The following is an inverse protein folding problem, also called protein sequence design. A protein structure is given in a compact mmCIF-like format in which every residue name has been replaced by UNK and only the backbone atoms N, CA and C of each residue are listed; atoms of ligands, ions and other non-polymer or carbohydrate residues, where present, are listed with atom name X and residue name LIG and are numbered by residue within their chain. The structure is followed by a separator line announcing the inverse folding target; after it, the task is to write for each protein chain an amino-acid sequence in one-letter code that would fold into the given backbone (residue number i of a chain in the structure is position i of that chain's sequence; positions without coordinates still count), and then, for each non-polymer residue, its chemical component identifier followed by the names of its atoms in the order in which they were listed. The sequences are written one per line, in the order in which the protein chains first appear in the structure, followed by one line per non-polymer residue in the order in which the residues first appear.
data_IF_724397245242
#
_entry.id   IF_724397245242
#
_cell.length_a   1.000
_cell.length_b   1.000
_cell.length_c   1.000
_cell.angle_alpha   90.00
_cell.angle_beta   90.00
_cell.angle_gamma   90.00
#
_symmetry.space_group_name_H-M   'P 1'
#
loop_
_entity.id
_entity.type
_entity.pdbx_description
1 polymer ?
#
# COMPACT_ATOMS: atom_id res chain seq x y z
N UNK A 1 47.62 0.14 25.31
CA UNK A 1 46.90 -0.50 25.27
C UNK A 1 44.98 0.37 25.49
N UNK A 2 45.56 1.00 23.68
CA UNK A 2 44.05 1.20 23.70
C UNK A 2 42.65 0.61 23.00
N UNK A 3 41.48 0.29 23.96
CA UNK A 3 40.23 -0.46 23.40
C UNK A 3 39.30 0.50 22.38
N UNK A 4 39.54 0.31 21.09
CA UNK A 4 38.76 1.16 20.21
C UNK A 4 37.26 0.26 20.38
N UNK A 5 36.18 0.92 21.03
CA UNK A 5 35.44 0.77 21.14
C UNK A 5 34.41 1.05 19.18
N UNK A 6 34.52 -0.31 19.37
CA UNK A 6 33.34 -0.21 17.86
C UNK A 6 31.95 0.77 17.90
N UNK A 7 31.65 1.41 17.92
CA UNK A 7 30.12 2.04 17.84
C UNK A 7 29.90 1.32 16.87
N UNK A 8 28.83 0.20 16.77
CA UNK A 8 28.00 -0.22 15.92
C UNK A 8 26.64 0.92 15.63
N UNK A 9 26.40 0.93 14.48
CA UNK A 9 25.22 2.23 14.31
C UNK A 9 23.91 1.86 14.98
N UNK A 10 23.80 2.20 15.44
CA UNK A 10 22.09 1.86 16.08
C UNK A 10 21.34 2.08 14.48
N UNK A 11 20.64 1.03 14.27
CA UNK A 11 19.71 0.77 13.41
C UNK A 11 18.76 1.59 13.69
N UNK A 12 18.45 2.73 13.34
CA UNK A 12 17.21 3.51 13.06
C UNK A 12 16.17 2.68 13.47
N UNK A 13 15.15 2.81 14.21
CA UNK A 13 13.74 1.86 14.61
C UNK A 13 13.18 1.98 13.40
N UNK A 14 13.25 1.64 12.32
CA UNK A 14 12.62 1.20 11.08
C UNK A 14 11.58 0.29 11.58
N UNK A 15 10.46 0.40 10.89
CA UNK A 15 8.90 -0.02 10.96
C UNK A 15 9.52 -1.59 10.91
N UNK A 16 9.24 -2.09 12.12
CA UNK A 16 9.09 -3.15 12.50
C UNK A 16 8.99 -4.14 11.72
N UNK A 17 8.13 -3.97 10.55
CA UNK A 17 7.39 -4.75 9.52
C UNK A 17 8.61 -4.43 8.50
N UNK A 18 9.27 -3.67 8.44
CA UNK A 18 10.74 -3.53 6.94
C UNK A 18 11.42 -4.28 6.88
N UNK A 19 11.21 -5.69 5.89
CA UNK A 19 11.93 -6.37 5.29
C UNK A 19 11.43 -7.48 5.63
N UNK A 20 10.16 -8.04 5.75
CA UNK A 20 9.09 -8.45 6.44
C UNK A 20 8.50 -9.24 5.63
N UNK A 21 7.90 -7.86 4.40
CA UNK A 21 7.26 -8.76 3.51
C UNK A 21 8.07 -7.98 2.06
N UNK A 22 8.88 -6.92 2.13
CA UNK A 22 9.48 -6.01 1.27
C UNK A 22 11.01 -5.79 1.57
N UNK A 23 12.08 -5.31 0.84
CA UNK A 23 13.51 -4.53 0.96
C UNK A 23 12.88 -3.48 1.53
N UNK A 24 14.15 -2.94 1.97
CA UNK A 24 13.59 -0.99 1.71
C UNK A 24 13.37 -0.48 0.59
N UNK A 25 12.37 0.20 0.59
CA UNK A 25 12.07 0.99 -0.40
C UNK A 25 13.39 1.55 -1.37
N UNK A 26 13.62 1.29 -2.35
CA UNK A 26 14.60 2.15 -3.52
C UNK A 26 14.22 3.00 -4.15
N UNK A 27 13.13 3.62 -4.11
CA UNK A 27 12.25 5.32 -4.50
C UNK A 27 11.29 5.68 -3.95
N UNK A 28 11.02 6.45 -3.51
CA UNK A 28 9.86 7.31 -2.73
C UNK A 28 9.49 8.31 -3.14
N UNK A 29 8.26 8.38 -3.48
CA UNK A 29 7.20 9.53 -4.49
C UNK A 29 6.38 10.09 -3.09
N UNK A 30 5.66 11.72 -3.47
CA UNK A 30 4.67 11.82 -2.71
C UNK A 30 3.71 12.30 -3.55
N UNK A 31 2.95 11.63 -3.43
CA UNK A 31 1.21 11.43 -4.15
C UNK A 31 0.35 12.63 -3.31
N UNK A 32 0.01 14.17 -3.76
CA UNK A 32 -0.82 15.01 -3.18
C UNK A 32 -2.17 14.96 -3.65
N UNK A 33 -2.87 14.07 -2.93
CA UNK A 33 -4.10 13.83 -3.49
C UNK A 33 -5.53 14.96 -3.42
N UNK A 34 -6.16 14.71 -3.93
CA UNK A 34 -7.36 15.72 -4.36
C UNK A 34 -8.82 15.72 -3.51
N UNK A 35 -8.47 14.95 -2.20
CA UNK A 35 -9.51 15.18 -1.90
C UNK A 35 -9.08 15.30 -0.03
N UNK A 36 -10.06 15.35 0.77
CA UNK A 36 -9.54 15.21 2.36
C UNK A 36 -9.75 13.97 2.62
N UNK A 37 -9.36 13.71 4.26
CA UNK A 37 -10.04 12.33 4.60
C UNK A 37 -11.34 12.62 5.10
N UNK A 38 -11.63 11.24 4.82
CA UNK A 38 -13.32 11.27 5.47
C UNK A 38 -13.63 11.67 7.29
N UNK A 39 -14.10 12.30 8.06
CA UNK A 39 -14.40 12.30 9.20
C UNK A 39 -14.77 10.83 9.46
N UNK A 40 -14.48 10.55 10.72
CA UNK A 40 -14.92 9.10 11.22
C UNK A 40 -14.20 7.70 10.49
N UNK A 41 -13.43 8.07 9.34
CA UNK A 41 -12.20 6.76 9.30
C UNK A 41 -11.49 6.30 10.25
N UNK A 42 -11.36 5.36 10.39
CA UNK A 42 -10.90 4.70 11.37
C UNK A 42 -9.85 3.62 10.90
N UNK A 43 -9.32 2.73 12.18
CA UNK A 43 -8.75 1.28 11.74
C UNK A 43 -9.65 0.64 10.94
N UNK A 44 -10.48 0.16 11.32
CA UNK A 44 -12.09 -0.65 11.11
C UNK A 44 -12.36 -0.45 9.49
N UNK A 45 -12.73 0.68 9.06
CA UNK A 45 -13.42 1.22 7.85
C UNK A 45 -11.70 0.88 6.74
N UNK A 46 -10.07 1.31 7.15
CA UNK A 46 -9.11 0.55 6.66
C UNK A 46 -9.07 -0.78 6.15
N UNK A 47 -9.36 -1.42 7.36
CA UNK A 47 -9.23 -2.81 7.36
C UNK A 47 -10.53 -3.48 6.02
N UNK A 48 -11.55 -2.93 6.46
CA UNK A 48 -13.04 -3.27 6.00
C UNK A 48 -12.89 -2.88 4.43
N UNK A 49 -12.09 -1.55 3.99
CA UNK A 49 -11.69 -1.38 2.97
C UNK A 49 -10.96 -2.94 1.85
N UNK A 50 -9.87 -2.92 2.50
CA UNK A 50 -8.45 -4.13 2.47
C UNK A 50 -9.79 -5.39 2.19
N UNK A 51 -10.14 -5.90 3.27
CA UNK A 51 -11.13 -7.38 3.06
C UNK A 51 -12.01 -7.33 1.34
N UNK A 52 -12.59 -6.17 1.20
CA UNK A 52 -13.24 -5.64 0.49
C UNK A 52 -12.96 -5.82 -1.21
N UNK A 53 -11.45 -5.21 -1.31
CA UNK A 53 -10.90 -5.45 -2.52
C UNK A 53 -9.91 -6.86 -2.85
N UNK A 54 -10.10 -7.65 -1.44
CA UNK A 54 -9.29 -8.66 -1.42
C UNK A 54 -10.38 -9.86 -1.80
N UNK A 55 -11.84 -9.40 -1.54
CA UNK A 55 -12.67 -9.97 -1.86
C UNK A 55 -12.97 -10.02 -3.56
N UNK A 56 -13.23 -8.93 -3.81
CA UNK A 56 -13.01 -8.24 -4.90
C UNK A 56 -11.94 -9.33 -6.04
N UNK A 57 -10.83 -9.61 -6.00
CA UNK A 57 -9.75 -9.84 -6.47
C UNK A 57 -9.90 -11.34 -6.32
N UNK A 58 -10.75 -12.33 -5.37
CA UNK A 58 -11.21 -13.44 -4.93
C UNK A 58 -12.48 -14.09 -5.79
N UNK A 59 -13.14 -13.06 -6.58
CA UNK A 59 -13.78 -13.35 -7.39
C UNK A 59 -13.64 -13.63 -8.91
N UNK A 60 -12.49 -13.16 -9.30
CA UNK A 60 -11.90 -13.25 -10.35
C UNK A 60 -12.00 -14.82 -10.59
N UNK A 61 -11.84 -15.46 -12.41
CA UNK A 61 -11.94 -16.50 -12.68
C UNK A 61 -10.07 -16.89 -12.37
N UNK A 62 -9.46 -16.47 -11.98
CA UNK A 62 -8.14 -16.80 -12.11
C UNK A 62 -7.31 -16.35 -10.70
N UNK A 63 -5.92 -16.98 -10.14
CA UNK A 63 -5.88 -16.61 -9.06
C UNK A 63 -5.24 -15.27 -8.84
N UNK A 64 -5.18 -14.67 -7.63
CA UNK A 64 -5.23 -13.30 -7.15
C UNK A 64 -3.40 -13.25 -7.64
N UNK A 65 -3.04 -11.96 -8.03
CA UNK A 65 -1.07 -11.88 -8.78
C UNK A 65 -0.36 -11.37 -7.82
N UNK A 66 -1.01 -10.72 -6.24
CA UNK A 66 -0.66 -9.66 -5.50
C UNK A 66 -1.99 -10.28 -4.29
N UNK A 67 -0.99 -9.21 -3.46
CA UNK A 67 -1.69 -9.89 -1.74
C UNK A 67 -2.19 -7.91 -1.56
N UNK A 68 -2.78 -7.41 -0.97
CA UNK A 68 -3.05 -6.14 -0.01
C UNK A 68 -2.99 -6.31 1.14
N UNK A 69 -2.23 -5.78 2.11
CA UNK A 69 -2.51 -5.58 3.74
C UNK A 69 -2.39 -4.29 3.65
N UNK A 70 -3.35 -4.06 5.06
CA UNK A 70 -2.92 -2.74 5.60
C UNK A 70 -2.11 -2.82 6.97
N UNK A 71 -1.42 -2.19 7.64
CA UNK A 71 -0.45 -2.14 8.58
C UNK A 71 -0.44 -0.92 9.27
N UNK A 72 0.31 -1.25 10.55
CA UNK A 72 0.76 0.07 11.61
C UNK A 72 -0.80 0.01 12.30
N UNK A 73 -0.39 0.96 13.52
CA UNK A 73 -1.73 0.61 14.70
C UNK A 73 -2.98 0.72 14.50
N UNK A 74 -2.96 2.06 13.54
CA UNK A 74 -4.19 2.88 12.70
C UNK A 74 -4.46 1.94 11.67
N UNK A 75 -3.71 0.78 11.27
CA UNK A 75 -3.88 0.91 9.77
C UNK A 75 -3.62 1.49 8.29
N UNK A 76 -2.52 2.39 8.75
CA UNK A 76 -2.67 3.41 7.83
C UNK A 76 -1.56 3.22 6.17
N UNK A 77 -0.97 2.28 6.66
CA UNK A 77 -0.12 1.79 5.79
C UNK A 77 -0.67 0.58 4.74
N UNK A 78 -0.80 0.90 3.82
CA UNK A 78 -0.49 -0.26 2.76
C UNK A 78 0.45 -0.82 2.09
N UNK A 79 -0.02 -2.28 2.10
CA UNK A 79 1.45 -2.96 1.41
C UNK A 79 0.72 -3.78 0.60
N UNK A 80 1.45 -3.55 -0.57
CA UNK A 80 0.89 -4.48 -1.87
C UNK A 80 2.05 -5.86 -2.20
N UNK A 81 1.81 -6.46 -2.42
CA UNK A 81 3.22 -7.39 -2.92
C UNK A 81 2.63 -8.65 -3.83
N UNK A 82 3.12 -8.78 -4.78
CA UNK A 82 3.52 -9.81 -5.20
C UNK A 82 3.48 -11.08 -5.67
N UNK A 83 2.46 -11.47 -5.90
CA UNK A 83 2.07 -13.41 -5.70
C UNK A 83 3.22 -14.01 -6.89
N UNK A 84 3.97 -13.46 -7.92
CA UNK A 84 4.39 -13.65 -9.10
C UNK A 84 5.42 -13.28 -9.41
N UNK A 85 6.55 -13.92 -9.56
CA UNK A 85 7.68 -13.52 -9.99
C UNK A 85 7.47 -12.67 -11.25
N UNK A 86 8.52 -11.34 -11.46
CA UNK A 86 8.64 -10.29 -12.65
C UNK A 86 7.54 -10.14 -12.33
N UNK A 87 5.91 -10.03 -11.67
CA UNK A 87 5.04 -8.80 -11.81
C UNK A 87 5.13 -7.89 -11.70
N UNK A 88 5.82 -7.46 -10.49
CA UNK A 88 5.82 -6.10 -10.07
C UNK A 88 7.33 -5.91 -9.39
N UNK A 89 8.01 -5.82 -10.32
CA UNK A 89 10.10 -5.75 -10.36
C UNK A 89 10.08 -4.91 -11.09
N UNK A 90 9.38 -3.94 -11.15
CA UNK A 90 10.13 -2.62 -11.46
C UNK A 90 8.72 -1.72 -11.20
N UNK A 91 9.65 0.11 -11.88
CA UNK A 91 8.69 1.38 -11.11
C UNK A 91 7.44 1.48 -12.22
N UNK A 92 7.79 0.98 -12.93
CA UNK A 92 6.66 1.11 -14.59
C UNK A 92 5.68 0.23 -14.06
N UNK A 93 6.21 -1.03 -13.70
CA UNK A 93 5.00 -2.13 -13.30
C UNK A 93 4.31 -2.13 -11.96
N UNK A 94 4.86 -1.62 -11.11
CA UNK A 94 4.13 -1.07 -9.91
C UNK A 94 3.23 0.04 -10.53
N UNK A 95 3.57 1.19 -10.71
CA UNK A 95 2.48 2.40 -11.64
C UNK A 95 1.42 1.61 -12.55
N UNK A 96 1.65 0.54 -12.83
CA UNK A 96 0.57 -0.10 -13.93
C UNK A 96 -0.57 -0.79 -12.90
N UNK A 97 0.13 -1.46 -11.93
CA UNK A 97 -0.66 -2.36 -11.12
C UNK A 97 -1.80 -1.05 -10.09
N UNK A 98 -0.96 0.21 -9.70
CA UNK A 98 -1.92 0.98 -8.88
C UNK A 98 -2.63 1.78 -9.90
N UNK A 99 -3.18 1.45 -10.75
CA UNK A 99 -3.79 2.35 -12.39
C UNK A 99 -5.28 1.24 -12.47
N UNK A 100 -4.41 -0.05 -12.07
CA UNK A 100 -5.47 -1.30 -12.31
C UNK A 100 -6.77 -1.15 -10.96
N UNK A 101 -6.06 -0.96 -10.01
CA UNK A 101 -6.27 -0.82 -8.66
C UNK A 101 -7.28 -0.05 -8.79
N UNK A 102 -7.70 1.52 -9.54
CA UNK A 102 -8.56 2.07 -9.46
C UNK A 102 -9.76 1.38 -9.58
N UNK A 103 -9.50 0.62 -11.27
CA UNK A 103 -11.31 -0.11 -11.26
C UNK A 103 -11.67 -0.96 -10.53
N UNK A 104 -10.51 -1.86 -9.25
CA UNK A 104 -11.12 -2.93 -8.59
C UNK A 104 -11.36 -1.78 -7.25
N UNK A 105 -10.88 -0.64 -7.06
CA UNK A 105 -11.45 0.03 -5.64
C UNK A 105 -12.52 0.27 -6.18
N UNK A 106 -13.08 0.72 -6.93
CA UNK A 106 -14.50 1.38 -7.80
C UNK A 106 -15.51 0.27 -7.70
N UNK A 107 -14.95 -0.54 -7.58
CA UNK A 107 -16.69 -1.96 -7.43
C UNK A 107 -16.14 -2.69 -6.48
N UNK A 108 -15.45 -1.97 -5.48
CA UNK A 108 -15.76 -2.11 -3.50
C UNK A 108 -17.22 -1.29 -3.60
N UNK A 109 -17.96 -2.62 -2.75
CA UNK A 109 -19.17 -1.62 -2.35
C UNK A 109 -19.40 -0.57 -1.30
N UNK A 110 -18.28 -0.36 -0.12
CA UNK A 110 -17.94 0.50 0.17
C UNK A 110 -17.73 2.21 -0.32
N UNK A 111 -17.79 1.90 -1.39
CA UNK A 111 -16.83 3.00 -2.48
C UNK A 111 -18.49 3.16 -3.39
N UNK A 112 -19.16 1.98 -4.04
CA UNK A 112 -20.16 2.27 -4.32
C UNK A 112 -21.45 2.95 -3.89
N UNK A 113 -21.77 2.92 -2.38
CA UNK A 113 -22.45 3.29 -1.32
C UNK A 113 -22.33 4.86 -1.61
N UNK A 114 -20.62 5.30 -1.24
CA UNK A 114 -20.51 6.54 -1.00
C UNK A 114 -20.58 7.95 -2.70
N UNK A 115 -20.63 6.73 -3.36
CA UNK A 115 -21.14 7.88 -5.05
C UNK A 115 -19.80 8.44 -5.33
N UNK A 116 -18.34 8.43 -4.67
CA UNK A 116 -17.52 9.32 -4.99
C UNK A 116 -16.41 8.43 -5.95
N UNK A 117 -16.44 7.39 -5.96
CA UNK A 117 -15.58 6.76 -6.88
C UNK A 117 -15.18 6.78 -8.51
N UNK A 118 -15.83 8.05 -9.72
CA UNK A 118 -15.63 8.01 -10.63
C UNK A 118 -14.55 8.89 -10.87
N UNK A 119 -14.65 9.99 -9.87
CA UNK A 119 -13.33 10.99 -10.38
C UNK A 119 -12.30 10.97 -9.74
N UNK A 120 -11.90 9.43 -8.65
CA UNK A 120 -10.92 9.39 -8.38
C UNK A 120 -9.46 8.62 -8.40
N UNK A 121 -8.20 8.37 -8.59
CA UNK A 121 -8.18 7.85 -8.59
C UNK A 121 -7.31 6.80 -7.92
N UNK A 122 -7.13 5.83 -7.30
CA UNK A 122 -6.53 4.88 -6.18
C UNK A 122 -6.19 5.56 -5.17
N UNK A 123 -4.67 6.71 -5.71
CA UNK A 123 -4.72 7.38 -4.38
C UNK A 123 -5.25 8.41 -3.78
N UNK A 124 -6.26 9.37 -4.41
CA UNK A 124 -7.29 9.62 -3.56
C UNK A 124 -8.23 9.03 -3.39
N UNK A 125 -8.84 7.93 -3.79
CA UNK A 125 -9.78 6.93 -2.44
C UNK A 125 -8.96 6.19 -1.43
N UNK A 126 -7.60 6.16 -1.28
CA UNK A 126 -6.62 5.86 -0.22
C UNK A 126 -6.42 7.10 0.40
N UNK A 127 -6.26 8.27 0.18
CA UNK A 127 -6.17 9.69 1.21
C UNK A 127 -7.81 9.51 1.89
N UNK A 128 -9.00 9.19 0.86
CA UNK A 128 -10.24 9.50 1.65
C UNK A 128 -10.58 8.76 2.66
N UNK A 129 -10.48 7.40 2.83
CA UNK A 129 -9.91 6.13 3.66
C UNK A 129 -9.06 6.61 4.56
N UNK A 130 -8.32 7.28 4.71
CA UNK A 130 -7.30 7.56 5.73
C UNK A 130 -5.73 7.43 5.34
N UNK A 131 -5.58 6.21 4.59
CA UNK A 131 -4.49 5.62 4.25
C UNK A 131 -3.05 7.24 4.00
N UNK A 132 -2.01 6.44 4.83
CA UNK A 132 -1.05 7.73 4.77
C UNK A 132 0.09 7.35 3.76
N UNK A 133 0.10 5.86 3.42
CA UNK A 133 1.43 5.37 2.68
C UNK A 133 0.16 4.51 2.15
N UNK A 134 1.61 3.73 0.76
CA UNK A 134 1.38 2.65 -0.03
C UNK A 134 2.57 2.45 0.04
N UNK A 135 3.02 0.75 -0.07
CA UNK A 135 4.34 0.30 -0.29
C UNK A 135 3.58 -0.99 -1.61
N UNK A 136 4.73 -1.17 -2.36
CA UNK A 136 4.11 -1.95 -3.72
C UNK A 136 5.67 -2.58 -3.72
N UNK A 137 5.34 -3.95 -3.56
CA UNK A 137 6.66 -4.85 -3.66
C UNK A 137 6.95 -5.98 -4.74
N UNK A 138 8.08 -6.63 -4.95
CA UNK A 138 8.14 -7.87 -5.38
C UNK A 138 7.95 -9.26 -4.70
N UNK A 139 8.32 -8.04 -3.35
CA UNK A 139 8.38 -9.22 -1.94
C UNK A 139 9.98 -9.85 -1.66
N UNK A 140 10.73 -8.99 -2.40
CA UNK A 140 12.42 -9.90 -2.56
C UNK A 140 13.51 -8.64 -2.47
N UNK A 141 13.33 -8.11 -3.96
CA UNK A 141 14.47 -7.41 -4.38
C UNK A 141 14.10 -5.45 -4.77
N UNK A 142 12.64 -5.63 -4.44
CA UNK A 142 12.13 -4.05 -5.48
C UNK A 142 11.35 -4.10 -4.35
N UNK A 143 11.23 -2.75 -3.94
CA UNK A 143 10.00 -1.78 -3.47
C UNK A 143 10.03 -0.26 -3.28
N UNK A 144 8.80 0.06 -4.06
CA UNK A 144 8.52 1.37 -4.11
C UNK A 144 7.50 1.90 -3.20
N UNK A 145 7.44 3.21 -2.35
CA UNK A 145 6.75 3.80 -1.82
C UNK A 145 6.32 4.88 -1.86
N UNK A 146 4.89 5.18 -2.22
CA UNK A 146 4.10 6.33 -2.18
C UNK A 146 3.20 7.03 -0.79
N UNK A 147 3.83 8.20 -0.54
CA UNK A 147 3.81 9.34 0.59
C UNK A 147 2.40 9.90 0.00
N UNK A 148 1.04 9.62 0.80
CA UNK A 148 -0.11 10.40 0.59
C UNK A 148 -0.48 11.51 1.19
N UNK A 149 -0.51 12.62 0.65
CA UNK A 149 -0.66 14.16 1.75
C UNK A 149 -2.21 14.55 0.63
#
# INVERSE_FOLDING_TARGET
MTLCAATLPALAAGDRHAGYYYPPPATTEVYKARTLTLPDTGREVRLGFIVGMTQQMMRQPYPPQFVIFAKGDDAQKMIIVSLRDGYIDTLFRARALLAMLTSVARSTEFLVELGVAEFFTFFDLAKLLGFKKITISDGESFAHQIIIE
#
